data_IF_617373665177
#
_entry.id   IF_617373665177
#
_cell.length_a   1.000
_cell.length_b   1.000
_cell.length_c   1.000
_cell.angle_alpha   90.00
_cell.angle_beta   90.00
_cell.angle_gamma   90.00
#
_symmetry.space_group_name_H-M   'P 1'
#
loop_
_entity.id
_entity.type
_entity.pdbx_description
1 polymer ?
#
# COMPACT_ATOMS: atom_id res chain seq x y z
N UNK A 1 -16.22 11.17 -9.02
CA UNK A 1 -14.83 10.51 -8.74
C UNK A 1 -14.56 9.44 -9.41
N UNK A 2 -13.61 8.79 -9.48
CA UNK A 2 -13.85 7.12 -9.73
C UNK A 2 -12.56 6.72 -8.32
N UNK A 3 -13.15 5.95 -8.29
CA UNK A 3 -12.08 4.88 -7.10
C UNK A 3 -10.88 4.19 -7.65
N UNK A 4 -9.84 4.42 -7.29
CA UNK A 4 -8.37 3.82 -7.14
C UNK A 4 -8.07 2.94 -5.86
N UNK A 5 -6.60 1.96 -5.95
CA UNK A 5 -6.45 1.67 -5.17
C UNK A 5 -5.20 1.81 -4.97
N UNK A 6 -4.04 2.01 -4.00
CA UNK A 6 -3.11 2.02 -3.81
C UNK A 6 -2.58 0.61 -3.22
N UNK A 7 -1.23 0.23 -4.04
CA UNK A 7 -1.06 -1.13 -3.41
C UNK A 7 0.30 -0.67 -3.05
N UNK A 8 0.66 -0.68 -1.38
CA UNK A 8 1.92 -0.19 -0.54
C UNK A 8 2.68 -1.38 -1.12
N UNK A 9 3.82 -1.33 -2.00
CA UNK A 9 5.08 -2.53 -2.35
C UNK A 9 6.22 -2.12 -2.18
N UNK A 10 7.10 -2.97 -1.32
CA UNK A 10 8.37 -2.55 -0.95
C UNK A 10 9.59 -4.12 -0.70
N UNK A 11 10.57 -4.40 -0.96
CA UNK A 11 11.20 -5.22 -0.47
C UNK A 11 11.60 -5.67 0.97
N UNK A 12 11.86 -7.21 1.13
CA UNK A 12 12.12 -7.43 2.44
C UNK A 12 13.12 -6.29 3.28
N UNK A 13 13.94 -6.28 2.40
CA UNK A 13 15.15 -5.71 2.78
C UNK A 13 14.68 -4.00 3.77
N UNK A 14 14.13 -3.81 2.30
CA UNK A 14 13.59 -1.82 2.54
C UNK A 14 12.37 -1.81 3.53
N UNK A 15 11.54 -2.78 4.20
CA UNK A 15 10.91 -2.59 4.69
C UNK A 15 11.35 -2.68 5.72
N UNK A 16 12.75 -3.75 6.39
CA UNK A 16 13.47 -4.34 7.64
C UNK A 16 14.23 -2.49 7.99
N UNK A 17 14.62 -2.25 7.32
CA UNK A 17 15.20 -0.69 7.72
C UNK A 17 14.25 0.36 7.71
N UNK A 18 13.52 0.14 7.38
CA UNK A 18 12.05 1.59 7.55
C UNK A 18 11.68 1.22 9.06
N UNK A 19 11.79 -0.27 9.66
CA UNK A 19 11.24 -0.69 10.76
C UNK A 19 12.36 -0.43 12.24
N UNK A 20 13.86 0.39 11.66
CA UNK A 20 14.84 0.50 12.24
C UNK A 20 14.40 0.64 13.90
N UNK A 21 14.69 1.91 14.69
CA UNK A 21 14.93 1.69 16.08
C UNK A 21 13.19 2.01 16.29
N UNK A 22 12.58 1.96 17.66
CA UNK A 22 11.46 2.56 18.01
C UNK A 22 11.11 3.98 17.73
N UNK A 23 11.75 4.83 17.89
CA UNK A 23 11.88 6.14 17.25
C UNK A 23 11.20 6.41 16.09
N UNK A 24 12.27 5.79 15.40
CA UNK A 24 12.17 5.74 14.06
C UNK A 24 10.63 5.52 13.15
N UNK A 25 10.25 3.84 13.87
CA UNK A 25 9.04 3.61 13.57
C UNK A 25 8.09 4.45 13.60
N UNK A 26 7.65 5.31 15.12
CA UNK A 26 7.19 6.00 15.52
C UNK A 26 7.37 7.13 14.58
N UNK A 27 7.63 7.97 14.07
CA UNK A 27 8.07 9.00 13.39
C UNK A 27 7.65 8.62 11.79
N UNK A 28 8.30 7.01 11.50
CA UNK A 28 7.07 6.47 10.46
C UNK A 28 5.77 6.69 10.45
N UNK A 29 5.47 6.05 11.42
CA UNK A 29 3.75 6.08 11.72
C UNK A 29 3.20 7.50 11.26
N UNK A 30 3.83 8.44 12.19
CA UNK A 30 3.27 10.09 12.11
C UNK A 30 3.02 10.30 10.58
N UNK A 31 4.22 10.39 10.25
CA UNK A 31 4.74 10.76 9.06
C UNK A 31 3.45 10.19 7.96
N UNK A 32 3.00 9.34 7.88
CA UNK A 32 1.85 7.85 7.44
C UNK A 32 0.61 8.95 8.05
N UNK A 33 0.22 9.13 9.44
CA UNK A 33 -0.72 9.53 9.77
C UNK A 33 -1.26 11.14 9.21
N UNK A 34 -0.10 11.82 9.06
CA UNK A 34 -0.16 13.16 8.31
C UNK A 34 -0.33 12.80 7.00
N UNK A 35 -0.32 11.99 6.05
CA UNK A 35 -0.36 12.08 4.58
C UNK A 35 -1.55 11.71 4.72
N UNK A 36 -2.13 10.52 5.23
CA UNK A 36 -3.48 10.06 5.06
C UNK A 36 -4.43 11.36 5.94
N UNK A 37 -3.98 11.87 6.59
CA UNK A 37 -5.14 13.07 7.26
C UNK A 37 -5.23 14.30 6.28
N UNK A 38 -4.35 14.52 5.18
CA UNK A 38 -4.25 15.61 4.18
C UNK A 38 -5.48 14.70 2.94
N UNK A 39 -5.26 13.76 2.88
CA UNK A 39 -5.79 13.14 1.92
C UNK A 39 -7.33 13.10 1.95
N UNK A 40 -7.74 12.67 3.43
CA UNK A 40 -8.80 12.64 3.85
C UNK A 40 -9.59 14.04 4.13
N UNK A 41 -8.81 14.65 4.69
CA UNK A 41 -9.34 16.53 4.14
C UNK A 41 -9.76 17.16 3.54
N UNK A 42 -9.40 16.43 2.39
CA UNK A 42 -9.46 16.85 1.03
C UNK A 42 -10.45 15.65 0.09
N UNK A 43 -11.08 15.30 1.11
CA UNK A 43 -12.43 13.95 0.15
C UNK A 43 -11.93 12.97 -0.35
N UNK A 44 -10.06 13.02 -0.39
CA UNK A 44 -9.85 11.92 -1.25
C UNK A 44 -9.97 10.33 -0.73
N UNK A 45 -10.41 9.81 0.48
CA UNK A 45 -10.07 8.42 1.33
C UNK A 45 -11.51 8.18 1.00
N UNK A 46 -11.49 7.07 0.45
CA UNK A 46 -12.92 6.05 0.59
C UNK A 46 -12.93 5.29 1.90
N UNK A 47 -11.71 4.48 1.64
CA UNK A 47 -10.81 3.35 2.44
C UNK A 47 -9.88 3.40 3.06
N UNK A 48 -8.89 4.05 4.29
CA UNK A 48 -7.65 3.54 4.71
C UNK A 48 -7.46 2.91 4.67
N UNK A 49 -7.97 1.41 4.46
CA UNK A 49 -7.41 0.60 4.42
C UNK A 49 -6.69 -0.02 5.44
N UNK A 50 -5.36 -0.99 5.37
CA UNK A 50 -4.73 -1.67 6.67
C UNK A 50 -3.24 -2.26 6.21
N UNK A 51 -2.04 -2.00 7.08
CA UNK A 51 -0.86 -2.23 6.90
C UNK A 51 -1.37 -4.01 6.86
N UNK A 52 -0.87 -5.04 6.25
CA UNK A 52 -0.55 -6.28 6.01
C UNK A 52 0.78 -7.15 7.03
N UNK A 53 0.70 -7.90 7.53
CA UNK A 53 1.06 -9.04 8.08
C UNK A 53 2.37 -9.30 6.93
N UNK A 54 3.74 -9.54 7.06
CA UNK A 54 4.21 -10.16 6.22
C UNK A 54 4.22 -12.15 5.61
N UNK A 55 3.61 -12.31 6.88
CA UNK A 55 3.38 -14.38 6.98
C UNK A 55 1.87 -14.67 6.09
N UNK A 56 1.69 -14.91 5.02
CA UNK A 56 0.62 -15.36 4.99
C UNK A 56 0.65 -17.15 4.16
N UNK A 57 -0.28 -17.17 3.03
CA UNK A 57 -0.45 -18.74 2.81
C UNK A 57 -1.05 -18.28 1.15
N UNK A 58 -0.28 -18.69 0.15
CA UNK A 58 -0.94 -18.71 -1.55
C UNK A 58 -1.56 -19.95 -1.61
N UNK A 59 -2.36 -19.98 -2.55
CA UNK A 59 -3.14 -20.90 -3.28
C UNK A 59 -3.13 -20.68 -4.52
N UNK A 60 -2.88 -21.87 -5.18
CA UNK A 60 -2.59 -21.78 -6.32
C UNK A 60 -3.27 -22.65 -7.80
N UNK A 61 -3.85 -22.30 -8.42
CA UNK A 61 -4.01 -23.19 -9.77
C UNK A 61 -5.04 -24.08 -9.53
N UNK A 62 -5.69 -25.10 -10.15
CA UNK A 62 -7.09 -25.74 -10.42
C UNK A 62 -7.10 -26.69 -9.03
N UNK A 63 -5.33 -26.99 -8.87
CA UNK A 63 -5.09 -28.33 -7.57
C UNK A 63 -5.09 -27.23 -6.23
N UNK A 64 -4.96 -26.02 -6.43
CA UNK A 64 -5.66 -25.73 -4.91
C UNK A 64 -4.34 -26.02 -4.23
N UNK A 65 -3.03 -25.44 -5.06
CA UNK A 65 -1.85 -25.53 -3.83
C UNK A 65 -1.72 -24.80 -3.04
N UNK A 66 -1.24 -25.30 -1.71
CA UNK A 66 -1.26 -24.19 -1.06
C UNK A 66 0.13 -24.20 -0.38
N UNK A 67 1.02 -22.61 -0.74
CA UNK A 67 2.26 -23.19 -0.12
C UNK A 67 2.68 -21.52 0.92
N UNK A 68 3.68 -21.47 2.06
CA UNK A 68 3.77 -20.41 2.42
C UNK A 68 3.90 -18.95 1.43
N UNK A 69 3.29 -18.02 1.99
CA UNK A 69 3.35 -16.86 1.13
C UNK A 69 3.99 -15.45 2.01
N UNK A 70 4.22 -14.59 1.31
CA UNK A 70 4.70 -14.34 0.29
C UNK A 70 5.73 -14.97 -0.04
N UNK A 71 6.12 -14.97 -1.36
CA UNK A 71 7.60 -15.74 -1.40
C UNK A 71 8.66 -15.31 -0.88
N UNK A 72 9.94 -16.10 -0.20
CA UNK A 72 10.91 -15.31 0.80
C UNK A 72 12.00 -14.80 -0.52
N UNK A 73 11.64 -15.05 -1.64
CA UNK A 73 12.01 -14.64 -2.64
C UNK A 73 11.76 -13.74 -3.71
N UNK A 74 10.50 -12.87 -3.03
CA UNK A 74 9.76 -11.82 -3.97
C UNK A 74 10.81 -10.44 -3.28
N UNK A 75 10.78 -9.46 -4.14
CA UNK A 75 11.69 -8.65 -4.03
C UNK A 75 10.35 -7.56 -4.19
N UNK A 76 9.32 -7.77 -4.57
CA UNK A 76 8.47 -6.91 -4.15
C UNK A 76 7.18 -7.79 -3.42
N UNK A 77 6.48 -7.30 -1.90
CA UNK A 77 5.73 -7.72 -1.37
C UNK A 77 4.53 -6.44 -1.10
N UNK A 78 3.42 -6.88 -0.90
CA UNK A 78 1.98 -6.21 -0.87
C UNK A 78 2.34 -5.70 0.30
N UNK A 79 2.27 -4.24 1.07
CA UNK A 79 2.73 -4.40 2.89
C UNK A 79 1.39 -3.95 3.34
N UNK A 80 0.51 -3.48 2.51
CA UNK A 80 -1.15 -2.73 2.64
C UNK A 80 -1.69 -1.94 1.80
N UNK A 81 -2.66 -1.82 1.69
CA UNK A 81 -3.65 -1.09 0.31
C UNK A 81 -4.23 0.36 1.47
N UNK A 82 -5.10 1.25 0.39
CA UNK A 82 -6.06 2.32 0.76
C UNK A 82 -6.83 2.78 -0.84
N UNK A 83 -8.28 2.57 -0.09
CA UNK A 83 -8.85 2.70 -1.56
C UNK A 83 -9.10 4.56 -1.67
N UNK A 84 -8.63 4.81 -2.33
CA UNK A 84 -8.98 6.61 -2.47
C UNK A 84 -10.15 6.99 -3.99
N UNK A 85 -10.42 8.37 -3.75
CA UNK A 85 -11.01 8.91 -4.87
C UNK A 85 -10.38 9.98 -5.33
N UNK A 86 -10.56 10.04 -6.93
CA UNK A 86 -9.71 11.47 -7.82
C UNK A 86 -10.54 11.28 -8.28
N UNK A 87 -10.46 12.96 -9.22
CA UNK A 87 -10.95 12.62 -10.61
C UNK A 87 -10.73 12.03 -11.58
N UNK A 88 -9.30 11.51 -11.56
CA UNK A 88 -8.88 10.59 -12.93
C UNK A 88 -7.52 9.85 -12.66
N UNK A 89 -6.79 8.80 -13.12
CA UNK A 89 -5.93 8.38 -12.44
C UNK A 89 -4.68 9.30 -12.51
N UNK A 90 -4.81 10.18 -13.21
CA UNK A 90 -3.08 11.37 -13.00
C UNK A 90 -3.83 11.98 -11.91
N UNK A 91 -4.58 12.73 -11.38
CA UNK A 91 -5.02 13.23 -9.81
C UNK A 91 -4.83 11.89 -9.01
N UNK A 92 -4.58 10.61 -9.14
CA UNK A 92 -4.87 9.65 -7.93
C UNK A 92 -3.01 9.59 -7.69
N UNK A 93 -2.33 9.67 -9.07
CA UNK A 93 -0.91 9.21 -9.35
C UNK A 93 -0.72 10.29 -8.44
N UNK A 94 -0.55 11.89 -8.82
CA UNK A 94 0.00 12.73 -8.06
C UNK A 94 -0.27 13.42 -6.71
N UNK A 95 -1.58 12.03 -5.92
CA UNK A 95 -1.80 12.49 -5.19
C UNK A 95 -0.62 11.34 -4.03
N UNK A 96 -0.72 10.56 -5.18
CA UNK A 96 0.43 9.52 -4.16
C UNK A 96 2.02 9.64 -4.11
N UNK A 97 2.32 10.80 -5.25
CA UNK A 97 3.74 10.97 -4.61
C UNK A 97 4.21 11.79 -3.29
N UNK A 98 2.84 11.82 -2.41
CA UNK A 98 3.56 12.31 -1.15
C UNK A 98 3.53 11.21 -0.14
N UNK A 99 3.46 9.76 -0.60
CA UNK A 99 3.41 8.87 0.17
C UNK A 99 4.61 8.63 1.32
N UNK A 100 4.89 7.89 1.77
CA UNK A 100 6.28 8.47 3.02
C UNK A 100 7.03 6.78 2.45
N UNK A 101 6.05 5.86 1.79
CA UNK A 101 7.52 4.71 1.35
C UNK A 101 7.78 4.45 -0.03
N UNK A 102 7.39 5.75 -0.34
CA UNK A 102 8.82 6.34 -1.42
C UNK A 102 10.00 6.78 -0.50
N UNK A 103 9.94 7.16 0.62
CA UNK A 103 11.03 7.69 0.95
C UNK A 103 12.46 6.87 1.09
N UNK A 104 11.55 4.69 1.63
CA UNK A 104 12.47 4.27 1.96
C UNK A 104 13.00 3.20 0.79
N UNK A 105 12.26 3.89 -0.18
CA UNK A 105 12.80 2.87 -1.54
C UNK A 105 11.39 1.95 -1.95
N UNK A 106 10.23 2.55 -1.10
CA UNK A 106 9.57 1.32 -1.81
C UNK A 106 8.27 2.43 -2.64
N UNK A 107 7.17 1.11 -3.68
CA UNK A 107 6.62 1.60 -4.34
C UNK A 107 5.00 2.05 -4.04
N UNK A 108 4.59 2.80 -4.91
CA UNK A 108 2.99 2.86 -5.14
C UNK A 108 2.78 2.44 -6.00
N UNK A 109 1.77 1.25 -5.96
CA UNK A 109 1.09 1.11 -7.29
C UNK A 109 -0.18 1.73 -7.75
N UNK A 110 -0.50 2.42 -8.53
CA UNK A 110 -1.61 3.14 -8.84
C UNK A 110 -2.78 2.46 -9.48
N UNK A 111 -3.83 1.79 -8.97
CA UNK A 111 -5.09 1.10 -10.57
C UNK A 111 -5.87 1.58 -9.78
N UNK A 112 -6.50 2.12 -11.18
CA UNK A 112 -8.27 2.21 -10.94
C UNK A 112 -9.05 1.20 -10.35
N UNK A 113 -9.90 1.20 -9.98
CA UNK A 113 -10.62 0.07 -9.09
C UNK A 113 -12.08 -0.25 -10.85
N UNK A 114 -12.10 -1.33 -11.04
CA UNK A 114 -13.16 -1.63 -12.30
C UNK A 114 -14.25 -1.35 -11.35
N UNK A 115 -15.51 -0.45 -12.06
CA UNK A 115 -16.57 -0.54 -11.85
C UNK A 115 -17.32 -1.56 -12.23
N UNK A 116 -18.05 -2.34 -11.45
CA UNK A 116 -18.73 -3.94 -11.22
C UNK A 116 -20.15 -3.83 -11.15
N UNK A 117 -20.20 -2.99 -10.54
CA UNK A 117 -21.64 -2.55 -10.20
C UNK A 117 -22.81 -3.40 -9.57
N UNK A 118 -21.40 -4.02 -8.61
CA UNK A 118 -21.98 -5.31 -7.54
C UNK A 118 -21.51 -3.89 -5.93
#
# INVERSE_FOLDING_TARGET
>A
MSEFVYLYRSTNEASRAAMGSPEQMQRSMQTWMTWMKQLADKGHIKNPGHPLERAGKLVKGKQRTITDGPYAESKDIIGGYTLVEAKDLAEAVELSKGCPILEGGGVVEVRPVLPTGM
#
